data_IF_837327641873
#
_entry.id   IF_837327641873
#
_cell.length_a   1.000
_cell.length_b   1.000
_cell.length_c   1.000
_cell.angle_alpha   90.00
_cell.angle_beta   90.00
_cell.angle_gamma   90.00
#
_symmetry.space_group_name_H-M   'P 1'
#
loop_
_entity.id
_entity.type
_entity.pdbx_description
1 polymer ?
#
# COMPACT_ATOMS: atom_id res chain seq x y z
N UNK A 1 9.32 -26.26 73.73
CA UNK A 1 10.76 -26.05 73.15
C UNK A 1 11.16 -26.17 71.89
N UNK A 2 10.50 -25.00 71.67
CA UNK A 2 11.42 -23.92 70.45
C UNK A 2 12.71 -24.47 70.29
N UNK A 3 12.75 -24.70 69.00
CA UNK A 3 13.84 -24.30 68.14
C UNK A 3 13.38 -23.46 67.09
N UNK A 4 13.89 -22.21 66.65
CA UNK A 4 13.77 -21.69 65.49
C UNK A 4 15.05 -21.68 64.58
N UNK A 5 14.20 -21.36 63.14
CA UNK A 5 15.28 -20.65 62.27
C UNK A 5 16.67 -21.26 61.58
N UNK A 6 16.35 -21.75 59.67
CA UNK A 6 17.37 -20.71 58.89
C UNK A 6 16.69 -20.62 57.69
N UNK A 7 16.93 -19.53 57.54
CA UNK A 7 16.75 -19.03 55.50
C UNK A 7 17.82 -19.98 54.64
N UNK A 8 17.09 -20.05 53.63
CA UNK A 8 17.68 -19.71 52.20
C UNK A 8 16.75 -19.65 51.36
N UNK A 9 16.48 -18.33 50.66
CA UNK A 9 15.98 -17.54 49.71
C UNK A 9 17.21 -17.88 48.66
N UNK A 10 16.59 -18.56 47.39
CA UNK A 10 17.38 -17.94 46.46
C UNK A 10 17.05 -18.58 45.07
N UNK A 11 17.19 -18.11 43.66
CA UNK A 11 16.76 -17.65 42.40
C UNK A 11 15.32 -17.83 41.93
N UNK A 12 14.48 -17.06 42.08
CA UNK A 12 13.53 -15.97 41.71
C UNK A 12 14.21 -15.71 40.06
N UNK A 13 14.12 -16.46 39.38
CA UNK A 13 14.71 -15.85 37.57
C UNK A 13 13.47 -15.02 36.98
N UNK A 14 13.83 -13.76 37.08
CA UNK A 14 13.21 -12.77 36.23
C UNK A 14 12.43 -12.80 35.13
N UNK A 15 11.46 -13.78 34.84
CA UNK A 15 10.90 -13.58 33.51
C UNK A 15 9.93 -12.77 33.52
N UNK A 16 10.81 -11.03 33.34
CA UNK A 16 10.15 -10.16 32.66
C UNK A 16 8.97 -10.81 31.57
N UNK A 17 8.00 -10.52 31.01
CA UNK A 17 7.08 -11.48 30.31
C UNK A 17 7.58 -10.79 29.40
N UNK A 18 8.08 -12.30 28.16
CA UNK A 18 8.30 -11.51 26.86
C UNK A 18 7.24 -10.70 26.46
N UNK A 19 5.83 -10.91 26.45
CA UNK A 19 4.88 -9.60 26.40
C UNK A 19 5.30 -8.64 26.14
N UNK A 20 5.76 -7.86 27.07
CA UNK A 20 5.78 -6.08 27.19
C UNK A 20 7.47 -6.07 26.51
N UNK A 21 8.20 -6.58 26.44
CA UNK A 21 9.09 -6.26 25.94
C UNK A 21 9.24 -6.48 24.34
N UNK A 22 8.36 -7.62 23.53
CA UNK A 22 8.14 -7.18 22.31
C UNK A 22 6.97 -6.16 22.39
N UNK A 23 5.72 -5.80 23.19
CA UNK A 23 5.65 -4.48 23.06
C UNK A 23 5.88 -3.28 22.75
N UNK A 24 7.37 -3.07 23.82
CA UNK A 24 8.13 -2.11 23.81
C UNK A 24 8.75 -1.89 22.12
N UNK A 25 9.15 -2.97 22.21
CA UNK A 25 9.77 -2.88 20.45
C UNK A 25 9.12 -2.30 19.48
N UNK A 26 7.65 -2.66 19.49
CA UNK A 26 6.63 -2.82 18.37
C UNK A 26 6.07 -1.50 18.66
N UNK A 27 6.01 -0.49 19.33
CA UNK A 27 6.45 0.93 19.57
C UNK A 27 7.13 1.50 19.26
N UNK A 28 8.01 0.90 19.23
CA UNK A 28 9.72 2.05 18.96
C UNK A 28 9.44 2.24 17.24
N UNK A 29 9.69 1.06 17.43
CA UNK A 29 9.74 0.55 15.86
C UNK A 29 8.54 1.12 14.82
N UNK A 30 7.15 1.48 15.41
CA UNK A 30 5.86 2.56 14.54
C UNK A 30 6.71 3.89 14.79
N UNK A 31 6.73 4.12 15.88
CA UNK A 31 7.74 5.42 16.50
C UNK A 31 8.63 5.56 15.38
N UNK A 32 9.67 4.53 14.84
CA UNK A 32 10.72 4.83 13.99
C UNK A 32 9.99 5.32 12.29
N UNK A 33 9.26 4.49 11.82
CA UNK A 33 8.25 4.85 10.73
C UNK A 33 7.47 6.46 10.88
N UNK A 34 7.08 6.51 11.72
CA UNK A 34 5.87 7.85 11.81
C UNK A 34 7.16 9.00 11.45
N UNK A 35 8.49 8.85 11.91
CA UNK A 35 9.48 10.21 12.51
C UNK A 35 10.09 9.85 10.76
N UNK A 36 10.17 8.52 10.31
CA UNK A 36 10.73 8.32 8.62
C UNK A 36 9.28 8.93 7.96
N UNK A 37 8.13 8.87 7.89
CA UNK A 37 7.20 9.31 7.19
C UNK A 37 7.33 11.14 7.16
N UNK A 38 8.03 11.38 8.32
CA UNK A 38 7.75 13.21 8.60
C UNK A 38 8.97 13.49 8.09
N UNK A 39 10.26 13.01 7.80
CA UNK A 39 11.04 12.75 7.12
C UNK A 39 10.92 13.09 5.35
N UNK A 40 10.46 11.77 5.16
CA UNK A 40 9.56 11.66 3.40
C UNK A 40 9.20 12.88 3.09
N UNK A 41 8.02 13.75 4.02
CA UNK A 41 7.44 15.15 3.46
C UNK A 41 8.58 16.05 4.02
N UNK A 42 9.13 16.50 4.72
CA UNK A 42 10.07 17.95 5.10
C UNK A 42 11.20 17.55 3.94
N UNK A 43 11.95 16.33 3.80
CA UNK A 43 12.92 16.30 2.76
C UNK A 43 13.28 15.13 1.69
N UNK A 44 11.89 14.69 1.78
CA UNK A 44 11.96 13.01 0.44
C UNK A 44 12.84 12.59 1.01
N UNK A 45 12.82 11.36 0.27
CA UNK A 45 13.41 10.03 0.11
C UNK A 45 14.75 9.96 0.48
N UNK A 46 15.58 10.93 -0.51
CA UNK A 46 17.10 11.29 -0.56
C UNK A 46 17.55 11.86 1.13
N UNK A 47 16.73 12.46 1.56
CA UNK A 47 17.13 13.31 2.81
C UNK A 47 16.72 12.51 4.14
N UNK A 48 16.54 11.08 3.89
CA UNK A 48 16.16 10.13 5.27
C UNK A 48 17.38 9.76 5.96
N UNK A 49 17.33 9.88 7.64
CA UNK A 49 18.37 9.97 8.33
C UNK A 49 17.96 9.40 9.46
N UNK A 50 18.64 7.57 9.83
CA UNK A 50 18.58 7.43 11.05
C UNK A 50 19.07 8.39 12.27
N UNK A 51 20.05 8.81 12.01
CA UNK A 51 20.31 9.87 13.09
C UNK A 51 20.04 10.72 13.11
N UNK A 52 18.88 11.78 12.85
CA UNK A 52 18.07 12.46 13.09
C UNK A 52 16.80 11.66 13.94
N UNK A 53 16.02 10.44 13.09
CA UNK A 53 15.52 9.73 13.87
C UNK A 53 15.94 9.89 15.14
N UNK A 54 17.12 8.80 15.42
CA UNK A 54 17.49 8.96 16.63
C UNK A 54 17.31 9.77 17.92
N UNK A 55 17.79 10.71 17.21
CA UNK A 55 17.73 12.30 18.61
C UNK A 55 16.06 12.89 18.45
N UNK A 56 15.16 12.55 18.09
CA UNK A 56 13.93 12.96 17.87
C UNK A 56 13.61 11.84 19.19
N UNK A 57 13.76 10.78 18.77
CA UNK A 57 13.18 9.21 20.07
C UNK A 57 13.99 10.01 20.99
N UNK A 58 15.06 10.53 21.61
CA UNK A 58 16.10 10.61 22.24
C UNK A 58 16.53 9.23 23.01
N UNK A 59 16.91 8.55 21.59
CA UNK A 59 18.08 7.43 21.51
C UNK A 59 19.09 7.55 20.80
N UNK A 60 20.71 6.76 21.41
CA UNK A 60 21.80 7.19 20.73
C UNK A 60 21.33 6.60 19.58
N UNK A 61 22.03 7.02 18.45
CA UNK A 61 22.06 6.32 17.05
C UNK A 61 22.69 4.91 17.21
N UNK A 62 23.44 4.29 17.97
CA UNK A 62 23.33 3.03 17.75
C UNK A 62 22.84 2.27 18.30
N UNK A 63 21.39 2.74 18.85
CA UNK A 63 20.11 2.10 19.64
C UNK A 63 19.21 1.46 18.00
N UNK A 64 18.95 3.13 17.45
CA UNK A 64 18.15 2.98 16.26
C UNK A 64 18.78 1.52 15.39
N UNK A 65 20.00 1.88 15.19
CA UNK A 65 20.28 0.94 14.01
C UNK A 65 19.91 -0.71 14.76
N UNK A 66 19.66 -1.10 15.69
CA UNK A 66 19.16 -2.55 16.44
C UNK A 66 17.51 -2.79 15.87
N UNK A 67 16.94 -2.02 15.27
CA UNK A 67 15.61 -1.84 14.79
C UNK A 67 15.68 -1.27 13.52
N UNK A 68 16.51 -0.60 12.94
CA UNK A 68 16.72 -0.78 11.45
C UNK A 68 17.94 -0.70 10.88
N UNK A 69 18.38 -1.35 10.10
CA UNK A 69 19.99 -1.24 10.18
C UNK A 69 20.64 -0.77 9.18
N UNK A 70 20.18 -0.26 8.58
CA UNK A 70 20.43 0.66 7.00
C UNK A 70 18.91 1.91 6.63
N UNK A 71 19.41 2.98 6.01
CA UNK A 71 18.76 3.62 5.29
C UNK A 71 17.62 3.18 4.14
N UNK A 72 17.90 1.79 3.48
CA UNK A 72 17.39 1.21 3.11
C UNK A 72 16.44 0.23 3.31
N UNK A 73 16.41 -0.17 4.94
CA UNK A 73 15.45 -0.69 5.56
C UNK A 73 14.67 0.06 5.96
N UNK A 74 14.76 1.22 6.28
CA UNK A 74 14.44 2.33 6.65
C UNK A 74 12.61 2.39 5.64
N UNK A 75 13.77 2.43 4.15
CA UNK A 75 13.12 2.90 3.08
C UNK A 75 12.08 1.87 2.83
N UNK A 76 12.12 0.67 3.08
CA UNK A 76 11.48 -0.82 2.93
C UNK A 76 10.47 -0.56 3.60
N UNK A 77 10.95 -0.32 5.03
CA UNK A 77 9.79 -0.35 6.17
C UNK A 77 8.22 0.69 5.59
N UNK A 78 8.93 1.92 5.12
CA UNK A 78 8.42 3.01 4.72
C UNK A 78 7.50 2.60 3.38
N UNK A 79 7.60 1.96 2.76
CA UNK A 79 7.14 1.49 1.55
C UNK A 79 6.06 0.54 1.73
N UNK A 80 6.57 -0.52 2.68
CA UNK A 80 5.76 -1.71 3.49
C UNK A 80 4.18 -1.06 3.96
N UNK A 81 4.81 -0.10 4.94
CA UNK A 81 3.75 0.65 5.96
C UNK A 81 2.58 1.58 5.00
N UNK A 82 3.40 2.30 3.62
CA UNK A 82 2.20 3.16 2.85
C UNK A 82 1.82 1.88 1.72
N UNK A 83 2.08 1.29 1.89
CA UNK A 83 1.34 0.04 0.83
C UNK A 83 0.11 -0.44 1.35
N UNK A 84 0.66 -0.85 2.77
CA UNK A 84 -0.38 -1.50 3.95
C UNK A 84 -1.76 -0.84 4.33
N UNK A 85 -1.01 0.92 5.03
CA UNK A 85 -2.05 1.53 5.04
C UNK A 85 -2.87 2.52 3.61
N UNK A 86 -2.49 2.28 2.35
CA UNK A 86 -3.40 2.55 0.90
C UNK A 86 -4.25 1.61 1.28
N UNK A 87 -3.75 0.15 1.12
CA UNK A 87 -4.79 -1.66 0.91
C UNK A 87 -5.57 -1.45 1.63
N UNK A 88 -5.59 -1.17 2.98
CA UNK A 88 -6.08 -0.88 4.21
C UNK A 88 -7.38 0.25 3.57
N UNK A 89 -7.13 1.56 3.36
CA UNK A 89 -7.76 2.74 2.96
C UNK A 89 -9.06 2.38 1.90
N UNK A 90 -8.68 1.39 0.82
CA UNK A 90 -9.37 0.64 -0.19
C UNK A 90 -10.09 -0.27 -0.05
N UNK A 91 -9.74 -0.90 1.03
CA UNK A 91 -10.59 -2.52 1.34
C UNK A 91 -11.40 -1.88 2.43
N UNK A 92 -11.30 -0.82 3.47
CA UNK A 92 -12.36 -0.43 3.88
C UNK A 92 -13.77 -0.02 3.09
N UNK A 93 -13.30 1.23 2.43
CA UNK A 93 -14.05 1.70 1.11
C UNK A 93 -14.68 0.79 0.31
N UNK A 94 -14.04 -0.30 0.08
CA UNK A 94 -15.35 -1.30 -0.82
C UNK A 94 -16.41 -1.89 0.28
N UNK A 95 -15.28 -2.44 1.05
CA UNK A 95 -16.48 -2.70 2.35
C UNK A 95 -17.86 -1.69 2.39
N UNK A 96 -17.41 -0.90 2.74
CA UNK A 96 -18.73 0.44 2.88
C UNK A 96 -19.36 0.51 2.33
N UNK A 97 -18.96 0.01 0.82
CA UNK A 97 -20.26 0.11 -0.73
C UNK A 97 -21.06 -1.08 -0.81
N UNK A 98 -21.01 -1.90 0.28
CA UNK A 98 -21.80 -2.79 -0.35
C UNK A 98 -21.16 -4.49 -1.62
N UNK A 99 -21.69 -4.77 -2.47
CA UNK A 99 -21.61 -6.53 -2.80
C UNK A 99 -20.99 -5.57 -4.44
N UNK A 100 -22.00 -4.86 -4.75
CA UNK A 100 -22.16 -4.67 -6.29
C UNK A 100 -20.76 -4.27 -6.91
N UNK A 101 -20.16 -4.96 -7.83
CA UNK A 101 -19.00 -4.74 -8.12
C UNK A 101 -18.64 -2.99 -8.68
N UNK A 102 -19.58 -2.38 -9.54
CA UNK A 102 -19.22 -1.19 -9.92
C UNK A 102 -18.77 0.12 -9.07
N UNK A 103 -20.25 -0.62 -7.61
CA UNK A 103 -20.07 0.35 -6.53
C UNK A 103 -18.88 0.59 -5.97
N UNK A 104 -18.39 -0.96 -5.73
CA UNK A 104 -16.79 -1.32 -4.81
C UNK A 104 -15.81 -0.71 -5.78
N UNK A 105 -15.77 -0.57 -6.94
CA UNK A 105 -14.76 0.15 -7.95
C UNK A 105 -14.61 1.51 -7.78
N UNK A 106 -16.09 2.21 -7.81
CA UNK A 106 -16.03 3.39 -7.51
C UNK A 106 -15.81 3.84 -6.17
N UNK A 107 -15.79 3.37 -5.40
CA UNK A 107 -15.43 4.04 -3.80
C UNK A 107 -13.44 3.48 -3.82
N UNK A 108 -13.57 1.88 -4.50
CA UNK A 108 -12.18 2.36 -4.09
C UNK A 108 -10.99 2.74 -4.67
N UNK A 109 -11.59 3.54 -6.14
CA UNK A 109 -10.63 4.66 -7.19
C UNK A 109 -10.76 5.60 -6.44
N UNK A 110 -11.82 6.33 -5.55
CA UNK A 110 -11.95 7.39 -4.97
C UNK A 110 -11.14 7.54 -3.50
N UNK A 111 -11.44 6.26 -2.98
CA UNK A 111 -10.26 6.30 -1.42
C UNK A 111 -9.04 6.30 -2.11
N UNK A 112 -8.49 5.51 -3.33
CA UNK A 112 -6.99 5.74 -3.57
C UNK A 112 -6.69 7.15 -3.74
N UNK A 113 -7.43 7.71 -4.26
CA UNK A 113 -6.97 9.23 -4.69
C UNK A 113 -7.04 10.20 -3.45
N UNK A 114 -7.87 9.88 -2.94
CA UNK A 114 -7.76 10.61 -1.19
C UNK A 114 -7.14 10.67 -0.78
N UNK A 115 -6.70 9.27 -0.75
CA UNK A 115 -5.30 8.88 0.16
C UNK A 115 -3.97 9.35 0.12
N UNK A 116 -3.77 9.33 -1.75
CA UNK A 116 -2.80 10.35 -2.34
C UNK A 116 -2.60 11.57 -2.34
N UNK A 117 -3.69 12.26 -2.13
CA UNK A 117 -3.84 13.67 -2.07
C UNK A 117 -3.01 13.94 -0.43
N UNK A 118 -4.03 13.07 0.24
CA UNK A 118 -3.73 13.53 2.11
C UNK A 118 -2.07 12.59 1.90
N UNK A 119 -1.63 11.84 1.54
CA UNK A 119 -0.38 10.86 1.74
C UNK A 119 0.40 11.79 0.30
N UNK A 120 0.92 12.52 -0.07
CA UNK A 120 1.63 13.10 -1.06
C UNK A 120 3.15 12.80 -1.17
N UNK A 121 3.71 12.33 0.35
CA UNK A 121 5.12 12.06 0.24
C UNK A 121 5.36 10.58 -0.01
N UNK A 122 4.08 10.11 0.53
CA UNK A 122 4.27 8.16 0.58
C UNK A 122 3.48 8.08 -0.95
N UNK A 123 2.88 8.43 -1.35
CA UNK A 123 2.49 8.79 -3.35
C UNK A 123 3.47 8.48 -3.99
N UNK A 124 4.18 10.09 -3.59
CA UNK A 124 5.51 9.73 -4.41
C UNK A 124 6.84 8.96 -4.09
N UNK A 125 6.95 8.24 -2.52
CA UNK A 125 8.18 7.07 -2.25
C UNK A 125 7.18 5.56 -3.26
N UNK A 126 5.53 5.14 -3.80
CA UNK A 126 4.77 4.06 -3.84
C UNK A 126 4.81 4.42 -5.57
N UNK A 127 5.10 5.20 -6.08
CA UNK A 127 4.11 5.64 -7.86
C UNK A 127 5.46 6.53 -8.58
N UNK A 128 5.91 7.36 -7.91
CA UNK A 128 7.24 8.49 -8.23
C UNK A 128 8.18 8.05 -8.90
N UNK A 129 9.15 9.15 -8.66
CA UNK A 129 10.34 8.95 -9.35
C UNK A 129 11.67 7.59 -8.30
N UNK A 130 12.03 6.70 -8.64
CA UNK A 130 12.88 5.45 -8.27
C UNK A 130 13.59 6.14 -6.95
N UNK A 131 14.07 5.97 -5.81
CA UNK A 131 15.22 6.07 -4.66
C UNK A 131 16.55 5.78 -5.88
N UNK A 132 17.50 6.81 -6.18
CA UNK A 132 19.01 6.26 -6.88
C UNK A 132 19.58 5.16 -5.84
N UNK A 133 20.00 4.58 -6.04
CA UNK A 133 20.77 3.47 -5.36
C UNK A 133 19.69 2.28 -4.72
N UNK A 134 18.79 2.37 -4.90
CA UNK A 134 17.57 1.99 -3.53
C UNK A 134 17.04 1.10 -4.50
N UNK A 135 17.21 -0.69 -3.96
CA UNK A 135 16.37 -1.80 -4.76
C UNK A 135 15.23 -2.38 -3.40
N UNK A 136 14.07 -2.38 -3.76
CA UNK A 136 12.94 -2.33 -3.24
C UNK A 136 12.97 -4.82 -2.69
N UNK A 137 13.11 -5.04 -1.44
CA UNK A 137 13.28 -6.50 -1.79
C UNK A 137 11.95 -6.79 -1.66
N UNK A 138 12.12 -7.94 -3.09
CA UNK A 138 10.50 -8.52 -3.44
C UNK A 138 9.68 -9.40 -2.51
N UNK A 139 10.53 -9.96 -1.29
CA UNK A 139 9.93 -10.49 -0.38
C UNK A 139 8.94 -9.86 0.43
N UNK A 140 9.24 -8.73 0.65
CA UNK A 140 9.13 -7.86 1.62
C UNK A 140 7.76 -6.92 1.20
N UNK A 141 8.13 -6.36 0.06
CA UNK A 141 7.50 -5.37 -0.72
C UNK A 141 6.40 -5.81 -1.90
N UNK A 142 6.23 -6.79 -2.56
CA UNK A 142 5.32 -7.59 -3.48
C UNK A 142 3.96 -7.93 -2.82
N UNK A 143 3.90 -8.32 -1.78
CA UNK A 143 2.57 -8.95 -0.91
C UNK A 143 1.59 -7.04 -0.63
N UNK A 144 2.14 -6.80 -0.01
CA UNK A 144 1.56 -5.35 0.34
C UNK A 144 1.28 -4.44 -0.76
N UNK A 145 2.37 -4.48 -1.81
CA UNK A 145 2.56 -3.73 -2.84
C UNK A 145 1.43 -4.30 -3.88
N UNK A 146 0.90 -5.42 -3.96
CA UNK A 146 0.05 -6.08 -4.74
C UNK A 146 -1.89 -5.88 -4.63
N UNK A 147 -1.81 -5.64 -3.13
CA UNK A 147 -3.31 -5.89 -2.36
C UNK A 147 -4.29 -4.90 -3.22
N UNK A 148 -4.02 -3.69 -3.58
CA UNK A 148 -4.81 -2.47 -3.97
C UNK A 148 -5.57 -3.36 -5.69
N UNK A 149 -4.55 -3.50 -6.28
CA UNK A 149 -4.53 -4.08 -7.67
C UNK A 149 -5.57 -5.52 -7.62
N UNK A 150 -5.04 -6.30 -6.62
CA UNK A 150 -5.56 -7.95 -6.03
C UNK A 150 -7.15 -7.28 -5.78
N UNK A 151 -7.63 -6.41 -5.15
CA UNK A 151 -8.97 -5.99 -4.78
C UNK A 151 -9.65 -5.41 -6.00
N UNK A 152 -9.23 -4.37 -7.02
CA UNK A 152 -10.04 -4.24 -7.90
C UNK A 152 -9.91 -5.09 -8.76
N UNK A 153 -9.36 -6.08 -9.04
CA UNK A 153 -9.41 -7.44 -10.08
C UNK A 153 -10.43 -8.24 -9.70
N UNK A 154 -10.49 -8.77 -8.36
CA UNK A 154 -11.53 -9.51 -7.58
C UNK A 154 -12.73 -8.69 -7.28
N UNK A 155 -12.98 -7.16 -7.61
CA UNK A 155 -14.58 -6.71 -7.94
C UNK A 155 -15.14 -6.96 -9.26
N UNK A 156 -13.44 -6.37 -10.18
CA UNK A 156 -14.00 -7.11 -11.64
C UNK A 156 -14.47 -8.36 -11.96
N UNK A 157 -13.76 -9.53 -11.51
CA UNK A 157 -14.58 -10.86 -11.30
C UNK A 157 -15.68 -11.49 -10.88
N UNK A 158 -16.07 -10.54 -9.67
CA UNK A 158 -17.81 -10.53 -8.96
C UNK A 158 -18.49 -9.80 -10.11
N UNK A 159 -18.36 -8.93 -10.99
CA UNK A 159 -18.67 -8.77 -11.78
C UNK A 159 -19.03 -9.46 -13.36
N UNK A 160 -17.93 -10.06 -13.74
CA UNK A 160 -17.65 -11.31 -15.06
C UNK A 160 -18.68 -12.22 -14.58
N UNK A 161 -18.46 -12.87 -13.12
CA UNK A 161 -19.33 -13.57 -12.08
C UNK A 161 -20.86 -13.75 -12.62
N UNK A 162 -21.46 -12.23 -12.63
CA UNK A 162 -22.83 -11.69 -12.68
C UNK A 162 -23.09 -11.29 -14.30
N UNK A 163 -21.95 -11.85 -15.32
CA UNK A 163 -22.17 -11.29 -16.97
C UNK A 163 -22.39 -9.53 -17.23
N UNK A 164 -22.25 -8.76 -16.06
CA UNK A 164 -22.22 -7.35 -16.39
C UNK A 164 -20.81 -6.64 -16.96
N UNK A 165 -19.23 -7.44 -16.29
CA UNK A 165 -17.96 -7.36 -16.79
C UNK A 165 -17.95 -8.40 -18.20
N UNK A 166 -18.19 -7.99 -19.20
CA UNK A 166 -17.82 -8.48 -20.36
C UNK A 166 -16.72 -8.23 -20.79
N UNK A 167 -16.18 -7.34 -20.58
CA UNK A 167 -14.55 -6.46 -21.31
C UNK A 167 -14.65 -6.47 -22.60
N UNK A 168 -16.42 -6.16 -23.74
CA UNK A 168 -16.66 -6.81 -24.76
C UNK A 168 -15.92 -7.25 -25.69
N UNK A 169 -15.80 -7.22 -27.60
CA UNK A 169 -15.15 -7.81 -28.14
C UNK A 169 -13.73 -8.66 -27.35
N UNK A 170 -13.78 -9.65 -28.54
CA UNK A 170 -12.28 -10.42 -28.07
C UNK A 170 -11.04 -9.28 -28.56
N UNK A 171 -10.04 -9.79 -27.88
CA UNK A 171 -8.80 -8.72 -28.18
C UNK A 171 -7.97 -9.68 -28.59
N UNK A 172 -7.18 -9.30 -30.02
CA UNK A 172 -6.16 -9.90 -30.54
C UNK A 172 -4.73 -9.97 -29.98
N UNK A 173 -4.60 -11.00 -29.41
CA UNK A 173 -3.13 -10.89 -28.55
C UNK A 173 -1.72 -11.94 -29.11
N UNK A 174 -0.58 -11.31 -28.74
CA UNK A 174 0.43 -12.58 -28.78
C UNK A 174 0.07 -13.70 -28.04
N UNK A 175 0.57 -14.93 -28.62
CA UNK A 175 0.71 -16.12 -27.43
C UNK A 175 1.75 -15.89 -26.53
N UNK A 176 2.33 -14.73 -26.51
CA UNK A 176 3.33 -14.29 -25.38
C UNK A 176 2.04 -14.09 -23.77
N UNK A 177 1.13 -12.83 -24.40
CA UNK A 177 0.64 -12.31 -23.95
C UNK A 177 -0.40 -13.15 -23.00
N UNK A 178 -1.04 -13.63 -23.64
CA UNK A 178 -2.18 -14.85 -23.58
C UNK A 178 -1.45 -15.70 -22.35
N UNK A 179 -0.30 -15.94 -22.27
CA UNK A 179 0.54 -16.67 -21.46
C UNK A 179 0.35 -15.70 -20.12
N UNK A 180 1.08 -14.22 -20.20
CA UNK A 180 1.19 -13.39 -19.31
C UNK A 180 -0.17 -13.82 -18.76
N UNK A 181 -1.19 -12.87 -18.90
CA UNK A 181 -2.43 -12.77 -18.69
C UNK A 181 -3.06 -14.08 -17.87
N UNK A 182 -2.64 -15.51 -18.53
CA UNK A 182 -3.40 -16.89 -17.51
C UNK A 182 -2.61 -16.56 -16.43
N UNK A 183 -0.64 -16.58 -16.63
CA UNK A 183 -0.43 -16.69 -15.41
C UNK A 183 -0.70 -15.39 -14.24
N UNK A 184 -1.54 -14.23 -14.60
CA UNK A 184 -2.14 -13.45 -13.63
C UNK A 184 -3.13 -13.70 -13.41
N UNK A 185 -4.51 -14.15 -13.83
CA UNK A 185 -5.22 -15.00 -13.59
C UNK A 185 -5.11 -15.46 -12.43
N UNK A 186 -3.88 -16.64 -12.62
CA UNK A 186 -3.37 -17.29 -11.75
C UNK A 186 -3.30 -17.19 -9.84
N UNK A 187 -2.40 -16.18 -10.57
CA UNK A 187 -1.60 -15.47 -8.86
C UNK A 187 -2.49 -14.25 -8.58
N UNK A 188 -3.71 -13.63 -9.19
CA UNK A 188 -4.58 -13.16 -8.23
C UNK A 188 -5.63 -13.95 -8.09
N UNK A 189 -6.21 -15.00 -8.76
CA UNK A 189 -7.05 -16.05 -7.95
C UNK A 189 -8.25 -15.65 -8.98
N UNK A 190 -8.18 -15.20 -9.93
CA UNK A 190 -9.41 -14.15 -10.84
C UNK A 190 -9.99 -14.74 -11.92
N UNK A 191 -11.41 -15.01 -12.30
CA UNK A 191 -11.68 -15.50 -13.42
C UNK A 191 -12.50 -14.75 -14.58
N UNK A 192 -11.67 -13.93 -15.18
CA UNK A 192 -11.82 -12.87 -15.89
C UNK A 192 -11.60 -13.03 -17.54
N UNK A 193 -12.15 -13.00 -18.36
CA UNK A 193 -11.64 -13.03 -19.78
C UNK A 193 -10.52 -12.42 -20.46
N UNK A 194 -9.91 -12.39 -21.64
CA UNK A 194 -8.96 -11.47 -21.57
C UNK A 194 -8.98 -9.72 -22.23
N UNK A 195 -10.62 -9.40 -22.35
CA UNK A 195 -10.39 -8.45 -22.78
C UNK A 195 -10.61 -7.63 -21.49
N UNK A 196 -11.69 -8.47 -20.37
CA UNK A 196 -11.50 -7.69 -19.09
C UNK A 196 -10.39 -7.59 -18.76
N UNK A 197 -9.36 -8.55 -18.82
CA UNK A 197 -8.36 -8.42 -17.92
C UNK A 197 -7.36 -7.37 -18.57
N UNK A 198 -7.25 -7.27 -19.91
CA UNK A 198 -6.53 -6.16 -20.44
C UNK A 198 -6.92 -4.63 -20.05
N UNK A 199 -8.36 -4.66 -20.01
CA UNK A 199 -9.33 -3.09 -19.70
C UNK A 199 -8.90 -3.27 -18.01
N UNK A 200 -8.59 -3.53 -17.16
CA UNK A 200 -8.39 -4.08 -16.07
C UNK A 200 -6.59 -3.41 -15.68
N UNK A 201 -6.17 -4.15 -16.54
CA UNK A 201 -4.76 -3.70 -16.81
C UNK A 201 -4.76 -1.55 -17.07
N UNK A 202 -5.24 -1.52 -17.84
CA UNK A 202 -5.91 0.16 -18.54
C UNK A 202 -6.61 1.07 -17.19
N UNK A 203 -7.54 -0.10 -16.37
CA UNK A 203 -8.02 0.92 -15.51
C UNK A 203 -7.25 1.57 -14.79
N UNK A 204 -6.27 0.51 -13.89
CA UNK A 204 -5.35 0.37 -12.83
C UNK A 204 -4.13 1.82 -13.61
N UNK A 205 -3.79 1.32 -14.78
CA UNK A 205 -3.23 2.21 -15.63
C UNK A 205 -3.63 3.87 -15.33
N UNK A 206 -4.70 4.25 -15.62
CA UNK A 206 -5.60 5.13 -15.67
C UNK A 206 -6.03 5.96 -14.19
N UNK A 207 -5.95 5.01 -13.09
CA UNK A 207 -6.20 5.71 -11.85
C UNK A 207 -4.80 6.01 -11.94
N UNK A 208 -3.70 5.43 -11.46
CA UNK A 208 -2.25 5.57 -10.82
C UNK A 208 -1.74 7.41 -11.67
N UNK A 209 -2.21 6.91 -13.30
CA UNK A 209 -2.13 8.29 -14.14
C UNK A 209 -2.66 9.55 -13.60
N UNK A 210 -3.72 9.69 -13.93
CA UNK A 210 -4.82 10.54 -12.91
C UNK A 210 -4.26 11.16 -11.99
N UNK A 211 -3.73 10.38 -10.64
CA UNK A 211 -3.81 10.34 -9.66
C UNK A 211 -2.08 11.29 -9.61
N UNK A 212 -1.41 10.51 -10.27
CA UNK A 212 -0.02 11.45 -10.74
C UNK A 212 -0.22 12.84 -11.29
N UNK A 213 -0.74 12.93 -12.14
CA UNK A 213 -1.22 13.96 -12.44
C UNK A 213 -1.33 15.20 -11.72
N UNK A 214 -2.52 15.04 -10.97
CA UNK A 214 -2.55 15.89 -9.49
C UNK A 214 -1.73 15.98 -8.43
N UNK A 215 -1.53 14.74 -8.13
CA UNK A 215 -0.43 14.54 -6.55
C UNK A 215 0.83 15.70 -6.47
N UNK A 216 1.55 15.37 -8.19
CA UNK A 216 2.34 16.09 -8.61
C UNK A 216 2.69 17.35 -9.49
N UNK A 217 1.38 17.66 -9.84
CA UNK A 217 1.32 19.07 -9.96
C UNK A 217 1.02 19.64 -11.19
N UNK A 218 0.82 18.16 -12.64
CA UNK A 218 1.24 18.43 -13.78
C UNK A 218 -0.17 19.37 -14.09
N UNK A 219 -1.51 19.20 -13.52
CA UNK A 219 -2.79 20.06 -13.98
C UNK A 219 -2.00 21.38 -13.31
N UNK A 220 -1.24 21.92 -12.75
CA UNK A 220 -1.18 23.20 -12.47
C UNK A 220 -1.91 23.92 -11.35
N UNK A 221 -2.33 25.32 -10.95
CA UNK A 221 -2.77 25.35 -10.12
C UNK A 221 -3.95 25.83 -10.38
N UNK A 222 -4.28 26.28 -11.31
CA UNK A 222 -5.89 27.03 -12.23
C UNK A 222 -6.69 26.63 -13.22
N UNK A 223 -6.30 24.69 -13.50
CA UNK A 223 -6.78 24.24 -14.53
C UNK A 223 -8.24 23.62 -14.25
N UNK A 224 -8.24 23.09 -12.93
CA UNK A 224 -8.97 22.85 -12.83
C UNK A 224 -9.44 22.81 -11.16
N UNK A 225 -10.48 23.50 -11.02
CA UNK A 225 -11.60 24.52 -9.73
C UNK A 225 -11.95 22.89 -8.56
N UNK A 226 -12.00 21.83 -9.34
CA UNK A 226 -12.32 20.75 -9.02
C UNK A 226 -11.79 19.45 -9.36
N UNK A 227 -10.70 19.08 -9.11
CA UNK A 227 -9.76 17.90 -9.65
C UNK A 227 -10.60 16.28 -9.45
N UNK A 228 -11.11 16.71 -8.26
CA UNK A 228 -11.74 15.47 -7.83
C UNK A 228 -13.32 15.36 -8.85
N UNK A 229 -13.82 15.58 -9.45
CA UNK A 229 -14.99 15.62 -10.07
C UNK A 229 -14.12 15.25 -11.62
N UNK A 230 -13.35 15.64 -11.98
CA UNK A 230 -12.81 15.56 -13.36
C UNK A 230 -12.41 14.04 -13.43
N UNK A 231 -11.83 13.48 -11.89
CA UNK A 231 -11.48 11.89 -11.49
C UNK A 231 -12.58 11.15 -11.28
N UNK A 232 -14.13 11.15 -10.92
CA UNK A 232 -14.75 10.46 -10.77
C UNK A 232 -15.91 10.50 -11.93
N UNK A 233 -15.38 11.50 -12.82
CA UNK A 233 -15.92 11.44 -14.35
C UNK A 233 -14.96 10.28 -15.17
N UNK A 234 -13.26 10.36 -15.22
CA UNK A 234 -12.89 9.32 -15.54
C UNK A 234 -13.01 7.95 -15.21
N UNK A 235 -13.35 7.64 -13.56
CA UNK A 235 -14.01 6.77 -13.30
C UNK A 235 -14.90 5.78 -14.02
N UNK A 236 -15.93 6.88 -14.15
CA UNK A 236 -17.39 6.34 -14.95
C UNK A 236 -17.24 5.95 -16.11
N UNK A 237 -16.56 6.44 -16.97
CA UNK A 237 -15.66 6.14 -18.37
C UNK A 237 -15.06 4.74 -18.40
N UNK A 238 -13.99 4.81 -17.08
CA UNK A 238 -13.11 3.39 -17.27
C UNK A 238 -14.41 1.99 -16.47
N UNK A 239 -14.98 2.49 -16.13
CA UNK A 239 -16.36 1.31 -15.54
C UNK A 239 -17.11 1.21 -16.84
N UNK A 240 -17.77 1.97 -17.29
CA UNK A 240 -18.22 1.68 -18.70
C UNK A 240 -17.38 0.85 -19.34
N UNK A 241 -16.03 1.11 -19.61
CA UNK A 241 -15.67 0.14 -20.62
C UNK A 241 -15.55 -0.85 -20.35
N UNK A 242 -15.30 -1.59 -19.04
CA UNK A 242 -15.53 -2.82 -18.37
C UNK A 242 -16.61 -3.12 -18.60
N UNK A 243 -17.80 -2.87 -18.84
CA UNK A 243 -18.92 -2.68 -18.75
C UNK A 243 -19.27 -3.61 -20.51
N UNK A 244 -19.48 -2.68 -21.14
CA UNK A 244 -19.92 -2.58 -22.75
C UNK A 244 -19.96 -3.98 -23.19
N UNK A 245 -20.98 -4.02 -23.12
CA UNK A 245 -21.41 -5.08 -24.77
C UNK A 245 -21.33 -4.29 -25.82
#
# INVERSE_FOLDING_TARGET
MVTQNKSTDLYSCDTEPVGRRQDARDRTERRIVELGRRQLADVGAAGLSLRAIARDLGLVSSAVYRYVASRDDLLTLLLVDAYTELAETVDRAAGDAGDHWRTQLRAMSRALRGWAVDHRAEWALLYGSPVPGYRAPRDRTVGPGTRVIGALLAAVSAGAATGEVTGGPPVDLSPTLTADLAALRTEFGVSVGDAALVKSLLLWAALIGAVNLEVFGHYGPDTFTGPAEVFDVQVELLLDMLAQN
#
